data_IF_671345713429
#
_entry.id   IF_671345713429
#
_cell.length_a   1.000
_cell.length_b   1.000
_cell.length_c   1.000
_cell.angle_alpha   90.00
_cell.angle_beta   90.00
_cell.angle_gamma   90.00
#
_symmetry.space_group_name_H-M   'P 1'
#
loop_
_entity.id
_entity.type
_entity.pdbx_description
1 polymer ?
#
# COMPACT_ATOMS: atom_id res chain seq x y z
N UNK A 1 -19.65 -1.10 6.73
CA UNK A 1 -19.28 -2.14 5.41
C UNK A 1 -20.63 -2.20 4.33
N UNK A 2 -20.94 -1.34 4.00
CA UNK A 2 -22.12 -1.82 3.06
C UNK A 2 -21.52 -1.50 1.81
N UNK A 3 -20.41 -0.72 1.45
CA UNK A 3 -19.73 -0.34 0.55
C UNK A 3 -18.37 -1.59 0.16
N UNK A 4 -18.84 -2.90 0.43
CA UNK A 4 -17.68 -3.87 0.41
C UNK A 4 -18.46 -4.90 -0.17
N UNK A 5 -17.97 -5.51 -1.51
CA UNK A 5 -18.39 -6.54 -2.47
C UNK A 5 -19.20 -7.61 -1.20
N UNK A 6 -20.22 -7.98 -1.88
CA UNK A 6 -20.63 -9.40 -1.30
C UNK A 6 -20.04 -10.99 -2.28
N UNK A 7 -20.02 -11.78 -2.09
CA UNK A 7 -19.78 -12.77 -2.44
C UNK A 7 -21.13 -13.85 -2.75
N UNK A 8 -21.41 -15.08 -3.73
CA UNK A 8 -22.51 -15.74 -3.84
C UNK A 8 -23.32 -16.30 -3.00
N UNK A 9 -22.35 -16.52 -1.67
CA UNK A 9 -23.24 -17.00 -0.52
C UNK A 9 -24.02 -15.61 0.42
N UNK A 10 -23.71 -13.82 -0.03
CA UNK A 10 -24.34 -13.04 0.87
C UNK A 10 -22.87 -12.53 2.05
N UNK A 11 -22.15 -12.98 1.86
CA UNK A 11 -21.17 -12.32 2.59
C UNK A 11 -19.97 -11.77 1.93
N UNK A 12 -19.84 -10.52 3.17
CA UNK A 12 -19.31 -9.22 2.66
C UNK A 12 -17.46 -9.65 2.52
N UNK A 13 -17.03 -9.78 1.44
CA UNK A 13 -15.52 -9.64 1.05
C UNK A 13 -14.74 -8.71 1.45
N UNK A 14 -13.80 -8.95 2.75
CA UNK A 14 -12.99 -8.33 3.44
C UNK A 14 -11.85 -8.23 2.64
N UNK A 15 -10.98 -6.72 2.49
CA UNK A 15 -10.44 -6.30 1.48
C UNK A 15 -8.97 -7.28 1.34
N UNK A 16 -8.52 -7.70 2.22
CA UNK A 16 -7.34 -8.92 2.52
C UNK A 16 -7.77 -10.08 1.59
N UNK A 17 -8.73 -11.24 1.61
CA UNK A 17 -8.97 -12.16 1.05
C UNK A 17 -8.81 -12.10 -0.28
N UNK A 18 -7.84 -13.31 -0.95
CA UNK A 18 -7.94 -13.75 -1.86
C UNK A 18 -9.21 -14.02 -2.61
N UNK A 19 -9.15 -13.59 -3.91
CA UNK A 19 -10.67 -13.75 -4.87
C UNK A 19 -10.17 -13.48 -6.62
N UNK A 20 -11.01 -14.48 -7.33
CA UNK A 20 -11.20 -13.79 -8.46
C UNK A 20 -12.25 -14.28 -8.87
N UNK A 21 -12.68 -13.37 -10.36
CA UNK A 21 -13.67 -13.39 -10.48
C UNK A 21 -14.90 -14.81 -10.49
N UNK A 22 -14.58 -16.01 -10.23
CA UNK A 22 -15.28 -17.41 -10.22
C UNK A 22 -15.18 -17.67 -8.22
N UNK A 23 -14.33 -17.16 -7.58
CA UNK A 23 -13.79 -17.35 -5.97
C UNK A 23 -13.45 -16.77 -5.33
N UNK A 24 -14.05 -16.75 -4.53
CA UNK A 24 -13.33 -15.90 -3.28
C UNK A 24 -13.16 -17.24 -1.78
N UNK A 25 -11.72 -17.12 -1.67
CA UNK A 25 -10.91 -18.08 -0.59
C UNK A 25 -10.94 -17.31 0.90
N UNK A 26 -11.83 -17.45 1.81
CA UNK A 26 -12.02 -16.79 2.68
C UNK A 26 -10.48 -17.60 3.48
N UNK A 27 -10.20 -18.36 3.14
CA UNK A 27 -9.06 -18.96 4.25
C UNK A 27 -7.97 -18.57 3.99
N UNK A 28 -7.69 -17.70 2.71
CA UNK A 28 -6.38 -17.43 2.44
C UNK A 28 -5.90 -15.21 2.08
N UNK A 29 -5.03 -15.23 2.14
CA UNK A 29 -4.51 -13.54 2.30
C UNK A 29 -4.13 -13.46 0.84
N UNK A 30 -4.01 -12.43 0.19
CA UNK A 30 -3.86 -11.89 -0.96
C UNK A 30 -2.53 -10.81 -0.78
N UNK A 31 -1.62 -11.44 -0.52
CA UNK A 31 -0.48 -10.09 -0.46
C UNK A 31 -0.28 -9.09 -1.03
N UNK A 32 -0.47 -9.12 -2.07
CA UNK A 32 -0.65 -8.17 -3.58
C UNK A 32 -1.57 -7.14 -2.74
N UNK A 33 -2.58 -7.59 -2.45
CA UNK A 33 -3.80 -6.73 -1.38
C UNK A 33 -3.22 -6.61 -0.41
N UNK A 34 -2.37 -6.86 0.09
CA UNK A 34 -1.77 -6.31 1.73
C UNK A 34 -0.53 -5.19 1.09
N UNK A 35 0.04 -5.02 0.44
CA UNK A 35 0.89 -4.07 -0.45
C UNK A 35 0.12 -2.73 -0.71
N UNK A 36 -0.74 -2.48 -1.00
CA UNK A 36 -1.84 -1.62 -1.57
C UNK A 36 -2.20 -1.06 0.13
N UNK A 37 -3.26 -1.90 0.41
CA UNK A 37 -3.30 -1.51 2.15
C UNK A 37 -1.71 -0.62 2.80
N UNK A 38 -0.82 -1.23 2.77
CA UNK A 38 0.33 -0.88 3.65
C UNK A 38 0.55 0.58 2.94
N UNK A 39 0.69 0.67 2.03
CA UNK A 39 0.95 2.02 0.79
C UNK A 39 -0.30 3.39 0.86
N UNK A 40 -1.37 2.45 1.12
CA UNK A 40 -2.31 3.49 1.20
C UNK A 40 -2.78 3.93 2.65
N UNK A 41 -2.46 3.36 3.28
CA UNK A 41 -2.71 2.98 4.94
C UNK A 41 -4.01 2.76 5.32
N UNK A 42 -4.51 1.98 5.00
CA UNK A 42 -6.38 1.33 4.53
C UNK A 42 -6.53 -0.04 5.70
N UNK A 43 -7.30 -0.09 6.18
CA UNK A 43 -8.09 -1.33 6.60
C UNK A 43 -8.20 -2.46 6.21
N UNK A 44 -7.32 -3.63 6.36
CA UNK A 44 -7.43 -4.59 5.96
C UNK A 44 -8.81 -5.48 5.94
N UNK A 45 -9.52 -5.20 6.66
CA UNK A 45 -11.09 -5.30 6.63
C UNK A 45 -11.70 -4.67 5.39
N UNK A 46 -12.02 -3.79 5.88
CA UNK A 46 -12.77 -3.02 4.82
C UNK A 46 -12.26 -2.09 3.55
N UNK A 47 -11.00 -2.02 3.54
CA UNK A 47 -9.79 -0.93 2.37
C UNK A 47 -10.08 0.18 2.27
N UNK A 48 -10.64 0.79 3.45
CA UNK A 48 -10.96 2.49 3.61
C UNK A 48 -10.01 2.57 4.94
N UNK A 49 -9.38 4.16 4.21
CA UNK A 49 -8.34 4.91 4.80
C UNK A 49 -8.81 4.76 7.01
N UNK A 50 -7.19 5.02 7.25
CA UNK A 50 -7.32 5.47 8.96
C UNK A 50 -7.66 6.36 8.97
N UNK A 51 -7.26 7.47 7.97
CA UNK A 51 -7.20 8.82 8.97
C UNK A 51 -6.25 8.80 10.24
N UNK A 52 -6.99 9.89 11.06
CA UNK A 52 -6.69 9.71 12.78
C UNK A 52 -7.16 8.37 13.24
N UNK A 53 -7.81 7.50 12.78
CA UNK A 53 -8.19 6.32 13.46
C UNK A 53 -6.78 5.51 14.16
N UNK A 54 -7.11 5.07 15.13
CA UNK A 54 -6.06 3.38 15.31
C UNK A 54 -5.95 2.92 14.50
N UNK A 55 -4.50 1.98 14.25
CA UNK A 55 -4.09 1.09 13.78
C UNK A 55 -4.22 -0.38 14.64
N UNK A 56 -6.02 -1.23 14.83
CA UNK A 56 -5.56 -2.60 15.50
C UNK A 56 -5.20 -3.50 15.54
N UNK A 57 -4.93 -4.42 16.40
CA UNK A 57 -4.51 -5.41 15.83
C UNK A 57 -4.59 -6.38 17.25
N UNK A 58 -4.99 -7.61 16.49
CA UNK A 58 -4.99 -9.16 17.32
C UNK A 58 -3.66 -9.55 18.27
N UNK A 59 -3.60 -9.23 19.61
CA UNK A 59 -1.53 -9.59 19.86
C UNK A 59 -2.22 -11.11 20.57
N UNK A 60 -1.59 -12.01 21.14
CA UNK A 60 -1.53 -13.31 21.73
C UNK A 60 -0.33 -13.44 23.01
N UNK A 61 0.08 -12.20 22.93
CA UNK A 61 1.12 -12.07 24.20
C UNK A 61 0.44 -11.37 25.70
N UNK A 62 0.76 -12.05 26.44
CA UNK A 62 0.55 -11.46 27.83
C UNK A 62 1.40 -10.17 28.29
N UNK A 63 1.03 -9.60 29.53
CA UNK A 63 1.78 -8.78 30.11
C UNK A 63 2.20 -7.65 28.99
N UNK A 64 3.19 -6.65 29.48
CA UNK A 64 3.12 -5.25 28.69
C UNK A 64 3.90 -5.62 27.27
N UNK A 65 3.33 -5.11 26.38
CA UNK A 65 4.00 -5.10 25.16
C UNK A 65 5.24 -4.65 25.16
N UNK A 66 6.31 -5.06 23.61
CA UNK A 66 7.28 -4.59 23.62
C UNK A 66 7.17 -2.91 22.67
N UNK A 67 8.46 -2.11 22.73
CA UNK A 67 7.89 -0.65 22.12
C UNK A 67 7.10 -1.05 20.62
N UNK A 68 7.62 -2.24 20.04
CA UNK A 68 7.23 -2.08 18.33
C UNK A 68 6.55 -3.51 18.86
N UNK A 69 4.99 -3.84 17.99
CA UNK A 69 4.41 -5.15 17.83
C UNK A 69 4.66 -5.14 16.03
N UNK A 70 5.43 -6.40 15.99
CA UNK A 70 5.24 -7.26 14.75
C UNK A 70 3.56 -7.93 14.28
N UNK A 71 3.13 -7.99 13.37
CA UNK A 71 1.93 -8.48 12.66
C UNK A 71 2.34 -9.24 11.08
N UNK A 72 2.22 -10.28 10.94
CA UNK A 72 1.90 -10.39 9.56
C UNK A 72 0.54 -10.41 9.45
N UNK A 73 -0.41 -9.87 10.11
CA UNK A 73 -1.78 -9.16 9.76
C UNK A 73 -1.79 -7.77 9.60
N UNK A 74 -2.47 -7.01 8.42
CA UNK A 74 -2.72 -5.76 8.32
C UNK A 74 -3.36 -5.47 9.00
N UNK A 75 -3.44 -4.19 9.66
CA UNK A 75 -4.16 -3.68 10.59
C UNK A 75 -5.27 -3.11 10.05
N UNK A 76 -6.37 -3.18 11.15
CA UNK A 76 -7.69 -2.54 11.15
C UNK A 76 -8.55 -1.80 11.70
N UNK A 77 -9.78 -1.12 11.22
CA UNK A 77 -10.63 0.14 12.49
C UNK A 77 -10.96 -0.88 13.46
N UNK A 78 -11.70 0.15 14.79
CA UNK A 78 -11.38 -0.96 15.69
C UNK A 78 -13.43 -1.65 15.79
N UNK A 79 -13.73 -0.88 14.94
CA UNK A 79 -15.14 -1.88 14.76
C UNK A 79 -14.90 -3.10 13.75
N UNK A 80 -13.80 -2.71 12.53
CA UNK A 80 -13.76 -3.75 11.70
C UNK A 80 -12.96 -4.95 12.83
N UNK A 81 -12.12 -4.86 13.05
CA UNK A 81 -11.64 -5.96 14.21
C UNK A 81 -12.19 -6.38 15.22
N UNK A 82 -13.55 -5.56 15.38
CA UNK A 82 -14.98 -6.14 16.66
C UNK A 82 -15.45 -7.12 15.83
N UNK A 83 -15.89 -6.87 14.32
CA UNK A 83 -16.59 -7.32 13.26
C UNK A 83 -16.24 -8.60 13.09
N UNK A 84 -15.04 -8.51 12.43
CA UNK A 84 -13.59 -9.61 11.95
C UNK A 84 -13.51 -10.66 13.65
N UNK A 85 -13.62 -10.33 14.95
CA UNK A 85 -14.13 -11.27 15.93
C UNK A 85 -15.50 -11.73 16.70
N UNK A 86 -16.21 -11.34 15.89
CA UNK A 86 -17.73 -11.83 15.70
C UNK A 86 -17.48 -12.66 15.07
N UNK A 87 -17.41 -12.79 13.32
CA UNK A 87 -17.56 -13.53 12.21
C UNK A 87 -16.64 -14.73 12.18
N UNK A 88 -15.04 -14.48 12.78
CA UNK A 88 -14.09 -15.62 12.92
C UNK A 88 -14.61 -16.56 13.67
N UNK A 89 -14.61 -17.70 13.14
CA UNK A 89 -14.68 -18.69 13.95
C UNK A 89 -13.90 -19.05 15.05
N UNK A 90 -12.46 -19.08 14.75
CA UNK A 90 -11.40 -19.18 15.72
C UNK A 90 -11.69 -17.87 16.59
N UNK A 91 -11.71 -16.28 16.41
CA UNK A 91 -11.98 -15.61 17.64
C UNK A 91 -12.89 -15.53 18.13
N UNK A 92 -14.15 -16.08 17.68
CA UNK A 92 -15.50 -15.83 18.50
C UNK A 92 -15.58 -17.27 19.38
N UNK A 93 -15.50 -18.28 19.23
CA UNK A 93 -16.00 -19.17 20.31
C UNK A 93 -14.90 -19.50 20.82
N UNK A 94 -15.25 -19.56 21.82
CA UNK A 94 -14.00 -20.24 23.29
C UNK A 94 -14.16 -21.99 22.82
N UNK A 95 -12.94 -22.43 22.89
CA UNK A 95 -12.26 -23.80 22.35
C UNK A 95 -12.07 -23.63 21.17
N UNK A 96 -12.37 -22.80 19.91
CA UNK A 96 -12.05 -22.88 18.77
C UNK A 96 -10.42 -23.49 18.70
N UNK A 97 -10.24 -24.30 17.25
CA UNK A 97 -8.61 -24.63 16.96
C UNK A 97 -8.27 -24.37 16.10
N UNK A 98 -7.31 -24.12 15.99
CA UNK A 98 -6.40 -23.61 14.08
C UNK A 98 -6.21 -25.24 13.62
N UNK A 99 -6.62 -24.93 12.54
CA UNK A 99 -6.95 -26.09 11.62
C UNK A 99 -5.26 -25.88 10.66
N UNK A 100 -4.98 -24.99 10.26
CA UNK A 100 -3.04 -25.32 9.54
C UNK A 100 -2.30 -26.18 10.22
N UNK A 101 -1.72 -27.01 9.05
CA UNK A 101 -0.83 -28.40 9.22
C UNK A 101 0.06 -27.37 10.74
N UNK A 102 0.60 -26.48 10.54
CA UNK A 102 1.69 -26.38 11.92
C UNK A 102 1.19 -26.03 13.25
N UNK A 103 -0.23 -25.68 12.91
CA UNK A 103 -0.98 -25.07 14.50
C UNK A 103 -2.14 -26.13 15.05
N UNK A 104 -2.06 -27.14 13.92
CA UNK A 104 -3.22 -28.03 14.26
C UNK A 104 -4.04 -28.38 15.69
N UNK A 105 -4.70 -27.83 15.82
CA UNK A 105 -5.38 -28.28 17.22
C UNK A 105 -5.49 -27.80 18.64
N UNK A 106 -4.27 -26.13 18.07
CA UNK A 106 -3.80 -25.57 18.96
C UNK A 106 -5.00 -24.85 19.66
N UNK A 107 -5.82 -24.82 20.67
CA UNK A 107 -7.00 -23.82 21.23
C UNK A 107 -6.83 -22.35 21.34
N UNK A 108 -7.65 -22.02 20.82
CA UNK A 108 -7.66 -20.23 20.97
C UNK A 108 -7.29 -20.05 22.69
N UNK A 109 -6.60 -19.18 22.26
CA UNK A 109 -6.47 -18.32 23.94
C UNK A 109 -7.86 -18.20 25.00
N UNK A 110 -8.08 -18.42 26.15
CA UNK A 110 -9.02 -17.91 26.68
C UNK A 110 -9.69 -16.71 26.78
N UNK A 111 -8.23 -15.83 26.77
CA UNK A 111 -8.15 -14.32 26.34
C UNK A 111 -8.09 -13.79 25.44
N UNK A 112 -8.66 -13.13 24.47
CA UNK A 112 -8.05 -12.40 23.03
C UNK A 112 -7.97 -11.18 23.89
N UNK A 113 -6.90 -10.36 23.17
CA UNK A 113 -6.58 -9.01 23.57
C UNK A 113 -6.26 -8.66 22.02
N UNK A 114 -7.02 -7.05 22.07
CA UNK A 114 -7.03 -6.07 20.99
C UNK A 114 -5.86 -4.61 21.16
N UNK A 115 -4.98 -4.20 20.53
CA UNK A 115 -4.62 -3.26 21.17
C UNK A 115 -4.66 -2.19 19.88
N UNK A 116 -4.82 -1.17 19.90
CA UNK A 116 -4.73 0.14 19.28
C UNK A 116 -3.50 0.87 18.91
N UNK A 117 -2.87 0.73 17.56
CA UNK A 117 -1.80 1.97 17.58
C UNK A 117 -1.57 3.53 17.01
N UNK A 118 -1.06 4.18 16.79
CA UNK A 118 -1.16 5.34 16.46
C UNK A 118 -0.60 5.60 15.01
N UNK A 119 0.27 4.09 14.97
CA UNK A 119 0.94 4.41 13.38
C UNK A 119 1.53 2.65 13.12
N UNK A 120 1.95 2.19 12.06
CA UNK A 120 2.21 1.77 11.20
C UNK A 120 3.73 2.07 10.99
N UNK A 121 4.64 1.77 12.14
CA UNK A 121 5.86 1.99 11.67
C UNK A 121 7.16 2.27 10.46
N UNK A 122 6.82 0.46 9.95
CA UNK A 122 7.62 -0.22 9.15
C UNK A 122 6.61 -1.38 8.73
N UNK A 123 6.64 -1.54 7.20
CA UNK A 123 6.10 -2.52 6.50
C UNK A 123 7.77 -3.11 5.91
N UNK A 124 8.03 -4.63 6.19
CA UNK A 124 8.93 -5.56 5.60
C UNK A 124 8.68 -6.61 5.02
N UNK A 125 9.41 -7.15 3.66
CA UNK A 125 8.96 -8.51 3.64
C UNK A 125 9.65 -9.53 4.52
N UNK A 126 9.04 -10.55 5.34
CA UNK A 126 9.84 -11.53 6.15
C UNK A 126 9.31 -12.90 5.02
N UNK A 127 10.31 -13.88 5.25
CA UNK A 127 10.01 -15.27 5.21
C UNK A 127 8.84 -15.43 6.47
N UNK A 128 8.02 -16.15 5.76
CA UNK A 128 6.71 -16.83 6.95
C UNK A 128 7.36 -18.11 7.47
N UNK A 129 6.83 -18.26 9.08
CA UNK A 129 7.20 -19.09 9.73
C UNK A 129 6.44 -19.93 9.78
N UNK A 130 5.21 -20.27 9.01
CA UNK A 130 4.52 -21.42 8.45
C UNK A 130 4.46 -21.78 7.04
N UNK A 131 4.90 -20.99 6.37
CA UNK A 131 5.76 -21.90 5.27
C UNK A 131 6.93 -20.99 4.47
N UNK A 132 7.82 -22.25 4.76
CA UNK A 132 9.43 -22.00 4.60
C UNK A 132 9.26 -21.84 3.10
N UNK A 133 10.46 -20.97 2.76
CA UNK A 133 10.32 -20.27 1.58
C UNK A 133 9.98 -19.35 0.49
N UNK A 134 8.66 -18.91 1.74
CA UNK A 134 7.23 -18.10 1.45
C UNK A 134 7.86 -16.71 1.65
N UNK A 135 7.67 -15.73 1.21
CA UNK A 135 7.75 -15.02 1.65
C UNK A 135 6.36 -14.06 1.91
N UNK A 136 6.10 -13.42 3.15
CA UNK A 136 4.73 -12.48 3.29
C UNK A 136 5.41 -10.84 4.00
N UNK A 137 4.18 -9.62 4.02
CA UNK A 137 4.16 -8.99 4.80
C UNK A 137 3.90 -8.89 5.91
N UNK A 138 5.14 -8.59 6.88
CA UNK A 138 5.09 -7.87 8.33
C UNK A 138 4.70 -6.49 8.58
N UNK A 139 4.06 -6.09 9.71
CA UNK A 139 3.32 -4.71 9.64
C UNK A 139 3.95 -4.51 11.35
N UNK A 140 4.78 -3.57 11.82
CA UNK A 140 5.38 -3.22 12.41
C UNK A 140 5.05 -1.75 13.16
N UNK A 141 3.69 -2.08 14.17
CA UNK A 141 3.27 -0.96 15.06
C UNK A 141 3.76 -0.70 15.86
N UNK A 142 3.99 0.91 16.67
CA UNK A 142 4.15 1.41 17.79
C UNK A 142 3.26 2.52 18.33
N UNK A 143 3.61 2.71 19.06
CA UNK A 143 2.47 3.97 20.07
C UNK A 143 1.58 3.44 20.27
N UNK A 144 1.40 2.40 21.20
CA UNK A 144 -0.32 2.02 22.02
C UNK A 144 -0.62 3.38 22.76
N UNK A 145 -2.35 3.17 22.23
CA UNK A 145 -2.73 4.17 22.55
C UNK A 145 -3.96 3.61 23.36
N UNK A 146 -4.73 2.43 23.08
CA UNK A 146 -5.82 2.01 23.15
C UNK A 146 -5.73 0.16 23.57
N UNK A 147 -6.11 -0.13 24.06
CA UNK A 147 -6.23 -1.66 24.34
C UNK A 147 -7.70 -2.17 24.69
N UNK A 148 -8.55 -3.07 24.74
CA UNK A 148 -9.42 -3.93 25.11
C UNK A 148 -9.43 -5.68 24.79
N UNK A 149 -9.61 -6.34 26.08
CA UNK A 149 -9.52 -7.78 26.25
C UNK A 149 -11.23 -8.26 26.25
N UNK A 150 -11.41 -9.36 25.64
CA UNK A 150 -12.21 -10.24 26.25
C UNK A 150 -12.23 -11.80 26.13
N UNK A 151 -13.32 -12.52 26.92
CA UNK A 151 -13.17 -13.44 27.06
C UNK A 151 -14.23 -14.77 26.03
N UNK A 152 -15.62 -13.62 26.42
CA UNK A 152 -17.15 -14.39 25.88
C UNK A 152 -17.40 -13.92 24.84
N UNK A 153 -18.36 -13.80 23.86
CA UNK A 153 -18.95 -13.42 22.50
C UNK A 153 -19.89 -12.32 23.18
N UNK A 154 -20.34 -12.19 23.84
CA UNK A 154 -21.68 -11.51 24.88
C UNK A 154 -20.24 -9.78 24.66
N UNK A 155 -19.24 -9.97 25.44
CA UNK A 155 -18.42 -8.63 25.61
C UNK A 155 -18.06 -8.06 24.30
N UNK A 156 -17.59 -8.95 23.12
CA UNK A 156 -17.30 -8.54 21.63
C UNK A 156 -18.46 -7.66 21.44
N UNK A 157 -20.04 -8.54 21.39
CA UNK A 157 -21.18 -8.00 21.00
C UNK A 157 -21.67 -6.55 21.49
N UNK A 158 -21.75 -6.55 23.34
CA UNK A 158 -21.55 -5.06 23.73
C UNK A 158 -20.57 -3.88 23.11
N UNK A 159 -19.21 -4.51 23.48
CA UNK A 159 -18.10 -3.31 22.62
C UNK A 159 -18.50 -2.84 21.28
N UNK A 160 -18.52 -4.04 20.25
CA UNK A 160 -18.76 -3.57 18.65
C UNK A 160 -20.20 -2.98 19.06
N UNK A 161 -21.25 -2.76 19.41
CA UNK A 161 -22.44 -2.02 19.37
C UNK A 161 -22.26 -0.84 19.73
N UNK A 162 -21.13 -0.23 20.91
CA UNK A 162 -20.96 0.54 21.71
C UNK A 162 -19.90 1.47 20.20
N UNK A 163 -18.86 0.97 19.98
CA UNK A 163 -18.35 1.29 18.38
C UNK A 163 -18.84 1.46 17.73
N UNK A 164 -19.88 0.58 17.19
CA UNK A 164 -20.63 1.01 16.05
C UNK A 164 -21.55 2.27 15.29
N UNK A 165 -22.55 2.69 17.31
CA UNK A 165 -22.97 3.77 17.41
C UNK A 165 -22.48 4.87 17.37
N UNK A 166 -20.79 4.90 17.61
CA UNK A 166 -20.11 6.63 17.60
C UNK A 166 -19.62 6.42 16.22
N UNK A 167 -19.53 5.46 15.49
CA UNK A 167 -18.89 5.37 13.93
C UNK A 167 -19.43 6.52 13.38
N UNK A 168 -18.10 7.49 12.28
CA UNK A 168 -18.47 8.67 11.66
C UNK A 168 -18.06 8.49 10.27
N UNK A 169 -18.78 8.95 9.56
CA UNK A 169 -18.31 8.62 8.05
C UNK A 169 -17.25 9.64 7.91
N UNK A 170 -15.77 8.65 7.61
CA UNK A 170 -14.86 8.81 6.65
C UNK A 170 -15.09 9.84 5.18
N UNK A 171 -14.08 11.27 5.71
CA UNK A 171 -14.09 11.48 4.67
C UNK A 171 -12.74 11.08 4.16
N UNK A 172 -13.09 10.66 2.61
CA UNK A 172 -12.21 10.10 1.00
C UNK A 172 -12.12 11.01 0.00
N UNK A 173 -11.02 11.46 -0.15
CA UNK A 173 -11.17 12.15 -1.54
C UNK A 173 -11.25 11.84 -2.96
N UNK A 174 -11.94 12.45 -3.37
CA UNK A 174 -11.74 11.91 -5.24
C UNK A 174 -11.16 10.88 -5.40
N UNK A 175 -9.96 11.29 -5.65
CA UNK A 175 -8.84 10.41 -6.35
C UNK A 175 -8.70 8.93 -5.36
N UNK A 176 -8.77 9.08 -3.93
CA UNK A 176 -9.15 7.64 -2.68
C UNK A 176 -9.86 6.96 -3.08
N UNK A 177 -11.52 7.73 -3.56
CA UNK A 177 -12.25 7.10 -3.73
C UNK A 177 -12.62 6.23 -4.94
N UNK A 178 -11.70 7.03 -5.65
CA UNK A 178 -11.63 5.82 -6.96
C UNK A 178 -10.84 4.45 -6.53
N UNK A 179 -9.57 4.90 -6.31
CA UNK A 179 -8.41 3.42 -6.05
C UNK A 179 -9.24 2.56 -5.16
N UNK A 180 -10.45 3.10 -4.03
CA UNK A 180 -10.74 2.31 -2.94
C UNK A 180 -12.16 1.56 -3.78
N UNK A 181 -13.05 2.16 -4.13
CA UNK A 181 -13.64 1.36 -5.78
C UNK A 181 -12.63 0.06 -6.27
N UNK A 182 -12.17 0.45 -6.99
CA UNK A 182 -11.03 -0.48 -7.62
C UNK A 182 -10.30 -1.36 -6.81
N UNK A 183 -10.16 -1.14 -5.71
CA UNK A 183 -9.37 -1.98 -5.04
C UNK A 183 -10.44 -3.06 -4.00
N UNK A 184 -11.75 -2.68 -4.30
CA UNK A 184 -12.67 -3.56 -3.45
C UNK A 184 -13.90 -4.28 -4.32
N UNK A 185 -13.46 -4.18 -5.80
CA UNK A 185 -14.54 -5.01 -6.55
C UNK A 185 -13.85 -6.50 -6.42
N UNK A 186 -15.02 -7.25 -7.34
CA UNK A 186 -14.84 -8.98 -7.42
C UNK A 186 -14.77 -9.31 -8.78
N UNK A 187 -15.21 -7.98 -10.05
CA UNK A 187 -15.07 -8.20 -11.26
C UNK A 187 -14.07 -7.70 -12.15
N UNK A 188 -12.31 -8.08 -11.48
CA UNK A 188 -11.58 -7.51 -11.66
C UNK A 188 -10.79 -8.67 -11.81
N UNK A 189 -10.46 -9.55 -13.19
CA UNK A 189 -9.82 -10.24 -13.36
C UNK A 189 -8.66 -10.09 -13.34
N UNK A 190 -7.89 -9.04 -12.27
CA UNK A 190 -6.64 -9.12 -12.15
C UNK A 190 -6.27 -8.94 -10.39
N UNK A 191 -7.49 -9.66 -9.82
CA UNK A 191 -7.38 -9.77 -8.30
C UNK A 191 -6.75 -8.55 -7.70
N UNK A 192 -6.93 -7.44 -8.07
CA UNK A 192 -6.65 -6.26 -7.14
C UNK A 192 -5.30 -5.64 -7.97
N UNK A 193 -4.74 -6.54 -8.94
CA UNK A 193 -3.10 -6.01 -9.40
C UNK A 193 -3.04 -4.87 -10.06
N UNK A 194 -4.31 -4.30 -10.33
CA UNK A 194 -4.34 -2.67 -11.05
C UNK A 194 -4.28 -1.59 -9.90
N UNK A 195 -4.47 -1.58 -8.79
CA UNK A 195 -4.13 -1.32 -7.52
C UNK A 195 -2.81 -1.21 -6.48
N UNK A 196 -2.43 -2.42 -6.38
CA UNK A 196 -1.18 -2.76 -6.24
C UNK A 196 -0.10 -2.36 -7.10
N UNK A 197 -0.55 -2.28 -8.47
CA UNK A 197 0.55 -1.32 -9.74
C UNK A 197 0.69 0.02 -9.58
N UNK A 198 -0.48 0.51 -8.93
CA UNK A 198 -0.79 1.92 -8.42
C UNK A 198 0.26 2.30 -6.80
N UNK A 199 0.18 1.45 -6.04
CA UNK A 199 0.61 0.96 -5.45
C UNK A 199 2.17 1.27 -5.24
N UNK A 200 3.01 0.30 -5.98
CA UNK A 200 3.68 0.19 -6.46
C UNK A 200 4.57 1.66 -7.77
N UNK A 201 3.68 2.19 -8.47
CA UNK A 201 4.17 3.13 -8.83
C UNK A 201 4.27 4.48 -7.71
N UNK A 202 3.02 4.67 -6.72
CA UNK A 202 3.50 5.60 -5.80
C UNK A 202 4.74 5.48 -4.79
N UNK A 203 5.28 4.23 -4.80
CA UNK A 203 7.18 4.20 -4.11
C UNK A 203 6.84 2.53 -3.91
N UNK A 204 6.08 2.13 -3.46
CA UNK A 204 5.80 0.59 -2.86
C UNK A 204 6.94 -0.24 -3.52
N UNK A 205 7.50 -0.08 -5.00
CA UNK A 205 8.47 -1.08 -5.91
C UNK A 205 10.02 -0.40 -5.04
N UNK A 206 9.71 0.39 -4.16
CA UNK A 206 11.54 0.83 -3.63
C UNK A 206 10.91 0.35 -2.04
N UNK A 207 10.38 -0.87 -1.92
CA UNK A 207 10.43 -1.45 -0.53
C UNK A 207 11.27 -2.46 -0.62
N UNK A 208 11.99 -3.27 0.04
CA UNK A 208 13.34 -4.02 0.79
C UNK A 208 12.71 -4.89 0.77
N UNK A 209 12.94 -6.00 -1.06
CA UNK A 209 12.86 -7.64 -0.64
C UNK A 209 11.41 -7.85 -1.49
N UNK A 210 10.84 -6.67 -1.62
CA UNK A 210 9.40 -6.44 -2.16
C UNK A 210 9.01 -7.60 -2.90
N UNK A 211 9.27 -7.62 -4.14
CA UNK A 211 9.29 -8.96 -5.14
C UNK A 211 9.94 -9.91 -4.83
N UNK A 212 10.03 -10.25 -3.66
CA UNK A 212 10.69 -11.87 -3.12
C UNK A 212 8.84 -12.31 -2.47
N UNK A 213 8.29 -11.08 -2.22
CA UNK A 213 6.84 -11.53 -1.55
C UNK A 213 5.63 -11.90 -2.40
N UNK A 214 5.02 -13.48 -1.71
CA UNK A 214 4.19 -14.00 -2.39
C UNK A 214 3.30 -13.21 -3.57
N UNK A 215 3.15 -13.27 -5.05
CA UNK A 215 2.02 -12.98 -6.01
C UNK A 215 3.29 -11.77 -6.85
N UNK A 216 4.01 -11.26 -5.36
CA UNK A 216 4.57 -9.86 -6.10
C UNK A 216 5.67 -9.82 -7.58
N UNK A 217 6.32 -10.91 -7.53
CA UNK A 217 7.07 -10.95 -8.43
C UNK A 217 6.64 -11.64 -9.67
N UNK A 218 5.88 -11.72 -10.32
CA UNK A 218 4.51 -10.59 -11.09
C UNK A 218 4.87 -9.47 -11.70
N UNK A 219 5.06 -8.43 -10.53
CA UNK A 219 5.43 -6.63 -11.18
C UNK A 219 7.06 -6.94 -10.86
N UNK A 220 7.86 -7.84 -11.01
CA UNK A 220 9.12 -7.70 -11.21
C UNK A 220 10.12 -7.49 -12.64
N UNK A 221 10.53 -6.34 -13.05
CA UNK A 221 11.08 -6.10 -14.57
C UNK A 221 9.76 -5.09 -15.31
N UNK A 222 8.81 -4.96 -14.89
CA UNK A 222 7.51 -4.08 -15.16
C UNK A 222 8.16 -2.71 -15.08
N UNK A 223 7.68 -1.57 -16.28
CA UNK A 223 8.10 -0.23 -15.71
C UNK A 223 7.85 0.60 -15.19
N UNK A 224 7.14 0.11 -13.28
CA UNK A 224 6.85 0.51 -12.14
C UNK A 224 8.15 1.47 -11.73
N UNK A 225 9.07 1.23 -11.53
CA UNK A 225 10.59 1.80 -11.23
C UNK A 225 10.74 3.14 -12.18
N UNK A 226 10.30 3.24 -13.51
CA UNK A 226 10.39 4.30 -14.06
C UNK A 226 9.04 5.52 -14.38
N UNK A 227 7.76 4.84 -13.64
CA UNK A 227 6.63 5.58 -13.35
C UNK A 227 6.95 5.90 -12.00
N UNK A 228 7.26 5.24 -11.40
CA UNK A 228 7.86 5.58 -9.84
C UNK A 228 8.95 6.88 -9.81
N UNK A 229 9.59 6.50 -10.42
CA UNK A 229 10.65 7.98 -10.44
C UNK A 229 9.92 8.72 -11.25
N UNK A 230 9.25 9.07 -12.01
CA UNK A 230 8.10 9.99 -12.67
C UNK A 230 7.66 10.56 -11.02
N UNK A 231 6.66 9.80 -10.14
CA UNK A 231 5.96 9.87 -9.24
C UNK A 231 6.80 10.48 -8.05
N UNK A 232 8.43 9.92 -8.15
CA UNK A 232 9.00 10.58 -7.19
C UNK A 232 9.93 12.01 -7.60
N UNK A 233 10.08 12.44 -8.48
CA UNK A 233 10.91 13.47 -9.16
C UNK A 233 10.67 13.99 -10.04
N UNK A 234 8.97 13.80 -10.82
CA UNK A 234 8.64 14.99 -11.58
C UNK A 234 7.81 16.12 -10.76
N UNK A 235 7.84 17.12 -11.75
CA UNK A 235 7.08 18.00 -11.48
C UNK A 235 5.50 17.70 -11.55
N UNK A 236 5.08 18.87 -10.63
CA UNK A 236 3.50 18.94 -10.40
C UNK A 236 2.66 18.49 -11.90
N UNK A 237 2.85 19.66 -12.75
CA UNK A 237 2.93 19.33 -14.22
C UNK A 237 3.00 17.83 -14.89
N UNK A 238 3.95 17.24 -14.81
CA UNK A 238 4.54 16.14 -15.24
C UNK A 238 4.05 15.27 -14.91
N UNK A 239 3.47 15.04 -13.23
CA UNK A 239 2.89 13.98 -12.56
C UNK A 239 1.28 14.27 -13.11
N UNK A 240 0.72 15.00 -13.22
CA UNK A 240 -0.71 15.41 -13.88
C UNK A 240 -0.93 15.24 -15.17
N UNK A 241 -0.15 15.68 -16.17
CA UNK A 241 0.01 15.13 -17.24
C UNK A 241 0.12 13.75 -17.24
N UNK A 242 0.70 12.92 -17.18
CA UNK A 242 1.16 11.48 -16.78
C UNK A 242 -0.33 11.11 -16.18
N UNK A 243 -1.18 10.77 -15.04
CA UNK A 243 -2.26 10.79 -15.21
C UNK A 243 -3.89 10.91 -15.83
N UNK A 244 -3.25 12.06 -16.42
CA UNK A 244 -4.40 12.34 -17.36
C UNK A 244 -4.54 11.50 -18.79
N UNK A 245 -3.06 11.39 -18.61
CA UNK A 245 -3.02 10.58 -19.86
C UNK A 245 -3.04 8.99 -20.28
N UNK A 246 -3.04 8.62 -18.65
CA UNK A 246 -3.56 7.19 -18.83
C UNK A 246 -4.90 6.87 -18.95
N UNK A 247 -4.73 5.40 -19.69
CA UNK A 247 -6.16 5.02 -20.28
C UNK A 247 -6.29 3.87 -18.74
N UNK A 248 -5.95 3.51 -18.01
CA UNK A 248 -5.71 2.92 -16.62
C UNK A 248 -6.29 3.78 -15.77
N UNK A 249 -7.72 3.45 -15.14
CA UNK A 249 -8.38 4.06 -13.94
C UNK A 249 -7.48 4.11 -12.80
N UNK A 250 -7.11 3.51 -12.48
CA UNK A 250 -5.82 3.35 -10.84
C UNK A 250 -4.54 4.73 -11.41
N UNK A 251 -4.11 4.63 -12.81
CA UNK A 251 -2.84 5.19 -12.89
C UNK A 251 -3.29 6.72 -13.36
N UNK A 252 -4.83 7.01 -13.97
CA UNK A 252 -5.39 7.79 -13.96
C UNK A 252 -5.52 8.98 -12.89
N UNK A 253 -5.73 8.37 -11.35
CA UNK A 253 -6.16 8.99 -10.33
C UNK A 253 -4.69 9.12 -9.04
N UNK A 254 -3.84 7.90 -9.58
CA UNK A 254 -2.45 7.80 -8.64
C UNK A 254 -1.68 8.96 -8.48
N UNK A 255 -1.38 10.16 -9.61
CA UNK A 255 -0.98 11.28 -9.61
C UNK A 255 -1.55 12.00 -9.10
N UNK A 256 -2.92 12.57 -8.80
CA UNK A 256 -3.78 13.32 -7.91
C UNK A 256 -3.74 12.91 -6.44
N UNK A 257 -3.92 11.60 -6.35
CA UNK A 257 -3.45 10.97 -4.89
C UNK A 257 -2.25 11.27 -4.53
N UNK A 258 -1.10 11.09 -5.10
CA UNK A 258 0.28 11.64 -4.24
C UNK A 258 0.30 13.15 -4.43
N UNK A 259 -0.18 13.90 -5.25
CA UNK A 259 -0.02 15.31 -4.90
C UNK A 259 -0.94 15.74 -3.75
N UNK A 260 -1.92 15.38 -3.72
CA UNK A 260 -3.06 15.63 -2.58
C UNK A 260 -2.07 15.15 -1.17
N UNK A 261 -1.73 14.01 -1.04
CA UNK A 261 -0.46 13.73 -0.10
C UNK A 261 0.45 13.85 0.24
N UNK A 262 1.32 14.48 -0.44
CA UNK A 262 2.45 15.00 -0.88
C UNK A 262 2.59 15.75 1.01
N UNK A 263 3.56 14.99 1.62
CA UNK A 263 4.13 15.57 2.88
C UNK A 263 3.13 15.06 4.08
N UNK A 264 1.92 14.17 3.81
CA UNK A 264 1.31 13.35 4.91
C UNK A 264 1.32 11.82 4.11
N UNK A 265 1.87 11.27 3.45
CA UNK A 265 2.40 9.93 3.56
C UNK A 265 2.06 9.14 4.21
N UNK A 266 1.64 7.78 4.55
CA UNK A 266 1.98 7.04 5.71
C UNK A 266 3.48 6.34 5.70
N UNK A 267 4.08 6.38 7.26
CA UNK A 267 5.27 6.44 7.22
C UNK A 267 6.07 5.51 6.55
N UNK A 268 5.00 3.87 6.21
CA UNK A 268 6.36 3.03 5.65
C UNK A 268 6.16 2.93 4.07
N UNK A 269 5.07 4.25 3.82
CA UNK A 269 5.48 4.68 2.04
C UNK A 269 6.21 5.46 2.14
N UNK A 270 6.40 6.63 3.36
CA UNK A 270 7.15 7.74 3.30
C UNK A 270 8.62 7.09 3.20
N UNK A 271 9.25 5.77 3.93
CA UNK A 271 10.30 4.91 3.63
C UNK A 271 10.72 5.25 2.59
N UNK A 272 9.97 4.18 1.92
CA UNK A 272 9.90 3.97 0.46
C UNK A 272 10.00 4.22 -0.37
N UNK A 273 9.67 5.89 -0.84
CA UNK A 273 9.89 7.17 -0.99
C UNK A 273 10.84 7.72 -1.27
N UNK A 274 11.52 7.86 0.01
CA UNK A 274 13.13 8.43 0.60
C UNK A 274 14.32 7.64 -0.20
N UNK A 275 13.70 6.12 -0.11
CA UNK A 275 14.53 5.16 -0.80
C UNK A 275 14.37 5.41 -2.09
N UNK A 276 13.69 5.58 -2.77
CA UNK A 276 13.32 5.33 -4.30
C UNK A 276 14.01 6.48 -4.78
N UNK A 277 14.49 7.77 -3.83
CA UNK A 277 14.85 9.48 -4.40
C UNK A 277 16.58 8.74 -4.49
N UNK A 278 16.79 8.31 -3.69
CA UNK A 278 17.94 8.23 -3.47
C UNK A 278 18.93 6.76 -5.08
N UNK A 279 17.52 6.08 -5.24
CA UNK A 279 17.64 5.18 -6.37
C UNK A 279 17.50 5.62 -7.71
N UNK A 280 17.00 6.36 -8.21
CA UNK A 280 15.94 6.77 -9.14
C UNK A 280 16.89 8.46 -9.68
N UNK A 281 17.77 8.06 -10.74
CA UNK A 281 17.90 9.41 -11.37
C UNK A 281 17.55 10.35 -11.86
N UNK A 282 17.15 11.78 -11.44
CA UNK A 282 16.28 12.61 -12.35
C UNK A 282 17.10 12.56 -13.53
N UNK A 283 16.26 12.62 -14.90
CA UNK A 283 16.88 12.93 -16.23
C UNK A 283 17.32 14.01 -16.48
N UNK A 284 18.92 13.92 -16.89
CA UNK A 284 19.33 15.35 -16.82
C UNK A 284 18.23 15.70 -18.15
N UNK A 285 17.94 17.10 -17.58
CA UNK A 285 16.87 17.75 -18.78
C UNK A 285 17.74 17.71 -20.14
N UNK A 286 17.09 17.31 -21.21
CA UNK A 286 17.56 17.52 -22.40
C UNK A 286 18.41 18.92 -22.02
N UNK A 287 19.67 18.93 -22.82
CA UNK A 287 20.22 20.02 -23.53
C UNK A 287 19.34 20.79 -24.33
N UNK A 288 19.28 21.89 -24.32
CA UNK A 288 18.04 22.58 -25.31
C UNK A 288 18.67 22.22 -26.57
N UNK A 289 17.58 21.43 -27.45
CA UNK A 289 17.84 20.92 -28.86
C UNK A 289 18.03 22.35 -29.92
N UNK A 290 19.56 22.77 -30.10
CA UNK A 290 20.15 23.82 -30.88
C UNK A 290 20.88 23.62 -31.80
N UNK A 291 21.24 24.23 -32.74
CA UNK A 291 21.63 24.10 -34.15
C UNK A 291 23.06 23.98 -33.84
N UNK A 292 23.57 24.67 -32.95
CA UNK A 292 24.93 24.81 -32.17
C UNK A 292 25.72 23.95 -31.46
N UNK A 293 24.83 22.55 -31.30
CA UNK A 293 25.55 21.38 -30.55
C UNK A 293 26.08 20.29 -31.54
N UNK A 294 25.30 20.33 -33.06
CA UNK A 294 26.03 19.58 -33.50
C UNK A 294 27.35 19.80 -34.39
N UNK A 295 27.68 20.90 -34.05
CA UNK A 295 29.12 20.37 -34.39
C UNK A 295 29.94 20.04 -33.33
N UNK A 296 30.74 19.38 -33.99
CA UNK A 296 31.80 18.75 -33.00
C UNK A 296 33.12 19.24 -32.46
N UNK A 297 33.06 19.05 -31.10
CA UNK A 297 34.07 19.66 -29.86
C UNK A 297 35.03 20.77 -30.26
N UNK A 298 35.45 20.26 -31.63
CA UNK A 298 36.58 21.19 -31.95
C UNK A 298 37.03 21.95 -33.72
N UNK A 299 35.34 21.60 -33.91
CA UNK A 299 35.10 22.31 -34.84
C UNK A 299 34.79 23.61 -34.96
N UNK A 300 35.57 24.65 -35.70
CA UNK A 300 35.12 26.02 -36.37
C UNK A 300 33.62 26.47 -36.13
N UNK A 301 33.86 28.05 -35.22
CA UNK A 301 32.01 28.49 -35.34
C UNK A 301 31.76 28.63 -36.52
N UNK A 302 30.52 28.42 -36.71
CA UNK A 302 29.88 28.55 -38.37
C UNK A 302 29.41 30.59 -38.18
N UNK A 303 29.65 31.28 -36.90
CA UNK A 303 29.19 32.79 -37.35
C UNK A 303 30.46 32.99 -37.84
N UNK A 304 31.70 32.60 -37.93
CA UNK A 304 33.03 32.91 -38.35
C UNK A 304 33.90 33.62 -38.03
N UNK A 305 33.71 33.84 -36.52
CA UNK A 305 34.69 34.32 -35.28
C UNK A 305 36.06 33.76 -35.64
N UNK A 306 36.78 32.62 -36.20
CA UNK A 306 37.66 31.98 -36.39
C UNK A 306 38.06 31.00 -34.56
N UNK A 307 37.02 31.30 -33.66
CA UNK A 307 36.76 30.61 -32.54
C UNK A 307 36.27 29.25 -32.74
N UNK A 308 36.49 28.09 -31.67
CA UNK A 308 36.18 26.96 -31.83
C UNK A 308 34.60 27.04 -31.08
N UNK A 309 33.36 26.78 -31.84
CA UNK A 309 31.96 26.59 -31.49
C UNK A 309 31.52 26.65 -30.23
N UNK A 310 32.09 25.64 -29.16
CA UNK A 310 31.68 25.93 -27.85
C UNK A 310 32.49 27.18 -27.06
N UNK A 311 33.71 28.26 -27.39
CA UNK A 311 33.84 29.18 -26.97
C UNK A 311 33.22 30.60 -27.38
N UNK A 312 33.03 30.35 -28.68
CA UNK A 312 32.13 31.13 -29.34
C UNK A 312 30.97 31.39 -28.78
N UNK A 313 30.07 30.77 -28.50
CA UNK A 313 28.41 30.56 -28.12
C UNK A 313 28.73 29.16 -26.90
N UNK A 314 28.78 29.19 -25.60
CA UNK A 314 28.69 28.58 -24.77
C UNK A 314 27.43 27.93 -24.75
N UNK A 315 26.25 29.15 -25.05
CA UNK A 315 25.11 29.01 -24.57
C UNK A 315 24.19 28.16 -26.02
N UNK A 316 24.89 27.67 -27.07
CA UNK A 316 24.68 27.98 -28.51
C UNK A 316 24.25 28.98 -29.59
N UNK A 317 24.24 28.45 -30.76
CA UNK A 317 24.41 29.04 -32.16
C UNK A 317 22.71 29.78 -32.10
N UNK A 318 22.11 30.53 -31.89
CA UNK A 318 20.97 31.15 -32.12
C UNK A 318 20.23 30.84 -33.75
N UNK A 319 19.03 30.32 -33.55
CA UNK A 319 18.44 29.60 -35.10
C UNK A 319 18.29 30.88 -35.44
N UNK A 320 18.51 31.23 -37.14
CA UNK A 320 18.51 32.11 -37.57
C UNK A 320 16.65 32.04 -38.16
#
# INVERSE_FOLDING_TARGET
MAHLAVDRRGYPVIATVERSPEEVNFGSINERRKLALAAFDWCAVCGLPFADELRWQTVFQEGPLPNGVISGEAPVHEVCALYAAQVCPYLFSPNSRLGDEARKGTVRYPVVRFVGFESTSAVTAHESGLQPGTYTLHFEHCSQADEFSYRTPDEIRERYADVLAREKDLPVSDAEGVLVRLFNRLDDEDEGDVVTGAALAAGAAFAKDIFKVQGLGAFEGKQYPAVAGLLLKGTEQEIREFSAGSRDEAYSVIGPWVLERAGSFPVPLQRWRTRGESMVRRPTPRPPEGPGRNVAKNASCPCGSGRKARRCHPSGIPAN
#
